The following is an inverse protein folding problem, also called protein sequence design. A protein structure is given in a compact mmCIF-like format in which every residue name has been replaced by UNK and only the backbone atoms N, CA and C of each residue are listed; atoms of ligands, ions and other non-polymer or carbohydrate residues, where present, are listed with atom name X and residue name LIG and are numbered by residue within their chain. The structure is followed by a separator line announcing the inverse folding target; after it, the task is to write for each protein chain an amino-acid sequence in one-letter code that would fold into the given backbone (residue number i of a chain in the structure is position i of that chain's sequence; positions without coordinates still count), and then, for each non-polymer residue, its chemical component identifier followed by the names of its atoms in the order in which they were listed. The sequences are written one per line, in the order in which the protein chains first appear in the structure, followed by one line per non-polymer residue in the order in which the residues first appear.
data_IF_799667747755
#
_entry.id   IF_799667747755
#
_cell.length_a   1.000
_cell.length_b   1.000
_cell.length_c   1.000
_cell.angle_alpha   90.00
_cell.angle_beta   90.00
_cell.angle_gamma   90.00
#
_symmetry.space_group_name_H-M   'P 1'
#
loop_
_entity.id
_entity.type
_entity.pdbx_description
1 polymer ?
#
# COMPACT_ATOMS: atom_id res chain seq x y z
N UNK A 1 -28.21 5.44 -48.65
CA UNK A 1 -27.88 4.71 -48.31
C UNK A 1 -28.30 3.98 -46.77
N UNK A 2 -29.37 5.01 -46.09
CA UNK A 2 -30.19 4.07 -45.10
C UNK A 2 -31.08 3.31 -45.22
N UNK A 3 -31.37 3.77 -46.35
CA UNK A 3 -32.73 2.71 -47.19
C UNK A 3 -31.87 1.34 -47.21
N UNK A 4 -30.83 1.51 -48.01
CA UNK A 4 -30.10 0.26 -48.52
C UNK A 4 -29.18 -0.71 -47.24
N UNK A 5 -29.30 -0.03 -46.55
CA UNK A 5 -28.89 -0.62 -44.96
C UNK A 5 -29.98 -1.36 -44.36
N UNK A 6 -30.99 -0.84 -44.29
CA UNK A 6 -32.28 -1.21 -43.70
C UNK A 6 -32.71 -2.16 -44.53
N UNK A 7 -33.26 -2.61 -46.02
CA UNK A 7 -33.79 -3.75 -46.88
C UNK A 7 -32.35 -4.67 -46.89
N UNK A 8 -31.01 -4.53 -46.83
CA UNK A 8 -30.22 -5.62 -46.40
C UNK A 8 -30.88 -6.39 -45.18
N UNK A 9 -30.56 -5.37 -44.01
CA UNK A 9 -30.84 -5.93 -42.89
C UNK A 9 -31.87 -6.90 -42.95
N UNK A 10 -33.56 -6.62 -43.43
CA UNK A 10 -34.37 -7.12 -43.66
C UNK A 10 -34.24 -8.51 -44.62
N UNK A 11 -33.84 -8.53 -45.84
CA UNK A 11 -33.41 -9.25 -46.45
C UNK A 11 -32.60 -10.66 -45.80
N UNK A 12 -31.37 -9.81 -44.64
CA UNK A 12 -30.58 -11.22 -43.74
C UNK A 12 -31.29 -11.15 -42.37
N UNK A 13 -32.42 -11.38 -42.09
CA UNK A 13 -32.71 -11.15 -40.98
C UNK A 13 -32.79 -12.12 -39.96
N UNK A 14 -32.34 -13.65 -40.71
CA UNK A 14 -31.72 -14.54 -40.06
C UNK A 14 -30.60 -14.70 -38.72
N UNK A 15 -29.65 -13.44 -39.81
CA UNK A 15 -28.14 -13.11 -39.42
C UNK A 15 -28.29 -12.14 -38.52
N UNK A 16 -28.67 -11.61 -39.08
CA UNK A 16 -29.12 -10.34 -37.96
C UNK A 16 -29.82 -10.57 -36.25
N UNK A 17 -30.62 -11.62 -36.50
CA UNK A 17 -30.99 -12.11 -35.19
C UNK A 17 -29.94 -13.24 -34.48
N UNK A 18 -29.34 -13.59 -35.60
CA UNK A 18 -28.09 -14.73 -34.41
C UNK A 18 -26.99 -13.64 -34.28
N UNK A 19 -26.41 -12.40 -35.10
CA UNK A 19 -25.69 -11.52 -34.74
C UNK A 19 -25.93 -11.05 -33.14
N UNK A 20 -27.04 -10.52 -33.27
CA UNK A 20 -27.99 -9.82 -32.06
C UNK A 20 -28.30 -10.50 -30.93
N UNK A 21 -28.22 -12.01 -30.82
CA UNK A 21 -28.12 -12.92 -30.18
C UNK A 21 -26.89 -13.42 -29.39
N UNK A 22 -25.78 -13.09 -30.37
CA UNK A 22 -24.37 -13.58 -30.15
C UNK A 22 -23.81 -12.21 -28.85
N UNK A 23 -24.28 -11.08 -29.78
CA UNK A 23 -23.79 -9.51 -28.89
C UNK A 23 -24.45 -9.88 -27.63
N UNK A 24 -26.07 -9.99 -27.41
CA UNK A 24 -26.62 -10.39 -25.98
C UNK A 24 -25.75 -11.24 -25.28
N UNK A 25 -25.67 -12.34 -25.68
CA UNK A 25 -24.47 -13.33 -24.87
C UNK A 25 -22.77 -12.82 -24.32
N UNK A 26 -22.77 -12.04 -25.29
CA UNK A 26 -21.49 -11.65 -24.99
C UNK A 26 -21.31 -10.31 -24.47
N UNK A 27 -22.35 -9.48 -24.40
CA UNK A 27 -22.71 -8.33 -23.24
C UNK A 27 -22.79 -8.68 -21.79
N UNK A 28 -23.93 -10.09 -22.00
CA UNK A 28 -24.33 -10.69 -20.70
C UNK A 28 -22.92 -11.10 -20.13
N UNK A 29 -21.81 -11.94 -20.81
CA UNK A 29 -20.88 -12.43 -20.59
C UNK A 29 -19.80 -11.30 -19.81
N UNK A 30 -19.86 -10.08 -20.33
CA UNK A 30 -19.13 -8.77 -20.21
C UNK A 30 -19.35 -8.27 -18.72
N UNK A 31 -20.81 -8.10 -18.93
CA UNK A 31 -21.79 -7.44 -17.31
C UNK A 31 -21.35 -7.93 -16.41
N UNK A 32 -21.33 -9.90 -16.48
CA UNK A 32 -21.09 -10.53 -15.03
C UNK A 32 -19.63 -10.70 -14.72
N UNK A 33 -19.05 -9.96 -15.68
CA UNK A 33 -17.42 -10.44 -15.11
C UNK A 33 -16.84 -9.22 -15.32
N UNK A 34 -17.31 -8.06 -15.19
CA UNK A 34 -16.89 -6.56 -15.04
C UNK A 34 -16.47 -6.56 -13.54
N UNK A 35 -15.41 -6.24 -13.53
CA UNK A 35 -14.79 -5.81 -12.04
C UNK A 35 -16.21 -4.74 -11.24
N UNK A 36 -16.55 -4.84 -10.15
CA UNK A 36 -17.28 -3.28 -9.82
C UNK A 36 -16.69 -2.88 -8.32
N UNK A 37 -16.27 -1.72 -8.03
CA UNK A 37 -15.86 -1.20 -7.12
C UNK A 37 -17.05 -0.35 -6.16
N UNK A 38 -17.48 0.07 -5.27
CA UNK A 38 -17.80 1.09 -4.83
C UNK A 38 -18.35 2.53 -4.93
N UNK A 39 -16.35 2.55 -5.06
CA UNK A 39 -16.00 4.23 -5.66
C UNK A 39 -14.54 4.09 -6.50
N UNK A 40 -14.44 5.10 -7.75
CA UNK A 40 -13.23 5.34 -8.42
C UNK A 40 -12.21 5.58 -7.25
N UNK A 41 -11.22 4.98 -7.73
CA UNK A 41 -9.81 5.24 -6.93
C UNK A 41 -9.44 6.62 -7.13
N UNK A 42 -9.35 7.93 -6.28
CA UNK A 42 -9.37 9.10 -6.51
C UNK A 42 -8.04 9.36 -5.56
N UNK A 43 -6.88 8.52 -5.40
CA UNK A 43 -5.56 8.52 -4.93
C UNK A 43 -4.81 8.89 -5.95
N UNK A 44 -3.86 10.13 -4.86
CA UNK A 44 -2.83 9.95 -6.27
C UNK A 44 -1.60 9.23 -6.08
N UNK A 45 -0.51 8.89 -7.38
CA UNK A 45 0.22 7.94 -7.60
C UNK A 45 1.30 8.40 -6.33
N UNK A 46 1.70 7.63 -5.42
CA UNK A 46 2.82 8.71 -4.15
C UNK A 46 3.45 6.60 -4.26
N UNK A 47 4.54 7.44 -3.29
CA UNK A 47 5.48 6.36 -2.61
C UNK A 47 5.66 6.90 -1.61
N UNK A 48 6.06 6.33 -0.36
CA UNK A 48 6.64 6.66 1.09
C UNK A 48 7.53 5.96 1.53
N UNK A 49 8.21 6.41 1.86
CA UNK A 49 9.82 6.14 2.68
C UNK A 49 9.47 6.33 4.33
N UNK A 50 10.13 5.01 4.95
CA UNK A 50 9.74 5.50 6.35
C UNK A 50 11.37 4.98 6.52
N UNK A 51 11.37 5.82 7.96
CA UNK A 51 13.47 5.52 9.04
C UNK A 51 12.71 5.75 9.87
N UNK A 52 13.05 4.32 10.69
CA UNK A 52 13.21 4.26 12.18
C UNK A 52 14.09 4.64 12.76
N UNK A 53 13.78 5.93 13.80
CA UNK A 53 15.21 5.95 13.78
C UNK A 53 15.22 6.14 15.53
N UNK A 54 14.66 5.27 16.08
CA UNK A 54 14.79 5.01 18.05
C UNK A 54 14.20 6.00 18.70
N UNK A 55 15.01 6.45 19.38
CA UNK A 55 14.43 7.32 20.19
C UNK A 55 15.00 8.85 20.06
N UNK A 56 15.18 9.14 19.03
CA UNK A 56 15.70 10.44 18.26
C UNK A 56 14.34 11.72 18.86
N UNK A 57 13.92 12.49 18.75
CA UNK A 57 13.32 13.90 19.22
C UNK A 57 12.81 14.28 17.88
N UNK A 58 11.87 14.82 17.58
CA UNK A 58 11.52 15.34 16.78
C UNK A 58 12.49 16.23 15.45
N UNK A 59 12.67 17.52 16.23
CA UNK A 59 13.87 17.99 15.94
C UNK A 59 15.14 17.12 15.22
N UNK A 60 15.58 16.39 16.14
CA UNK A 60 16.75 15.53 15.48
C UNK A 60 16.33 14.57 14.46
N UNK A 61 14.65 14.07 14.01
CA UNK A 61 14.67 12.92 13.20
C UNK A 61 14.56 13.98 11.98
N UNK A 62 14.00 15.27 11.77
CA UNK A 62 14.01 16.27 10.71
C UNK A 62 15.55 15.95 10.60
N UNK A 63 16.01 16.93 11.16
CA UNK A 63 17.69 17.26 11.19
C UNK A 63 18.34 16.45 10.21
N UNK A 64 18.66 15.28 11.09
CA UNK A 64 19.42 14.21 10.88
C UNK A 64 18.89 13.12 9.58
N UNK A 65 17.32 12.78 9.41
CA UNK A 65 17.18 11.60 9.13
C UNK A 65 15.78 12.34 7.79
N UNK A 66 14.80 13.12 8.09
CA UNK A 66 13.90 13.55 7.36
C UNK A 66 14.58 14.01 6.11
N UNK A 67 15.05 15.66 6.39
CA UNK A 67 16.13 16.41 5.43
C UNK A 67 16.58 15.73 4.65
N UNK A 68 17.52 15.06 4.72
CA UNK A 68 18.49 14.16 3.90
C UNK A 68 17.71 13.18 3.03
N UNK A 69 16.27 12.63 3.56
CA UNK A 69 15.58 11.35 2.61
C UNK A 69 14.95 12.81 1.45
N UNK A 70 14.39 13.96 2.20
CA UNK A 70 13.90 14.42 0.89
C UNK A 70 14.83 15.52 0.15
N UNK A 71 15.71 15.95 0.82
CA UNK A 71 17.00 16.50 -0.56
C UNK A 71 17.66 15.42 -1.96
N UNK A 72 17.48 14.19 -1.17
CA UNK A 72 17.74 13.27 -1.99
C UNK A 72 16.59 12.99 -2.89
N UNK A 73 15.50 13.06 -2.53
CA UNK A 73 14.14 12.33 -3.45
C UNK A 73 13.56 13.51 -3.70
N UNK A 74 13.77 15.14 -3.94
CA UNK A 74 13.34 15.82 -5.06
C UNK A 74 14.01 16.21 -6.22
N UNK A 75 15.08 15.83 -6.37
CA UNK A 75 15.44 15.34 -7.29
C UNK A 75 14.72 14.51 -8.46
N UNK A 76 14.00 13.84 -8.21
CA UNK A 76 13.54 12.45 -9.24
C UNK A 76 12.27 13.29 -10.01
N UNK A 77 12.36 12.84 -11.09
CA UNK A 77 11.59 13.13 -12.22
C UNK A 77 10.30 13.10 -12.07
N UNK A 78 9.13 13.59 -12.63
CA UNK A 78 7.66 13.72 -12.29
C UNK A 78 7.16 13.80 -10.75
N UNK A 79 8.18 14.20 -9.54
CA UNK A 79 7.59 14.45 -8.79
C UNK A 79 6.73 15.78 -8.74
N UNK A 80 5.68 15.85 -8.16
CA UNK A 80 4.76 17.08 -7.56
C UNK A 80 4.82 17.74 -6.44
N UNK A 81 4.67 16.72 -5.70
CA UNK A 81 4.84 17.01 -4.14
C UNK A 81 6.02 16.32 -3.11
N UNK A 82 6.89 16.85 -2.50
CA UNK A 82 7.09 15.83 -1.44
C UNK A 82 6.55 16.63 0.21
N UNK A 83 6.18 15.37 0.78
CA UNK A 83 5.48 15.77 2.15
C UNK A 83 6.13 14.90 2.99
N UNK A 84 6.45 15.47 4.19
CA UNK A 84 7.05 14.48 5.31
C UNK A 84 6.38 14.97 6.90
N UNK A 85 6.77 14.06 7.70
CA UNK A 85 6.30 14.26 9.05
C UNK A 85 7.27 13.56 9.79
N UNK A 86 7.35 14.67 10.84
CA UNK A 86 8.90 13.83 11.49
C UNK A 86 8.34 13.98 12.86
N UNK A 87 8.28 12.80 14.05
CA UNK A 87 7.71 12.27 14.88
C UNK A 87 8.42 11.75 15.84
N UNK A 88 8.31 11.18 16.97
CA UNK A 88 9.79 10.69 17.92
C UNK A 88 9.62 9.13 17.17
N UNK A 89 11.08 9.02 17.13
CA UNK A 89 11.60 7.79 16.77
C UNK A 89 11.29 7.70 15.00
N UNK A 90 10.38 8.44 14.74
CA UNK A 90 10.11 7.68 13.43
C UNK A 90 10.09 9.40 12.27
N UNK A 91 10.31 8.69 10.87
CA UNK A 91 10.50 9.51 9.64
C UNK A 91 9.35 9.19 8.63
N UNK A 92 9.00 9.88 7.93
CA UNK A 92 7.75 9.28 6.93
C UNK A 92 7.87 10.26 5.71
N UNK A 93 8.65 10.30 4.88
CA UNK A 93 8.58 10.96 3.92
C UNK A 93 7.59 10.32 2.49
N UNK A 94 6.74 10.88 1.83
CA UNK A 94 5.78 10.73 1.10
C UNK A 94 5.82 11.26 -0.50
N UNK A 95 6.03 10.94 -1.14
CA UNK A 95 6.94 11.58 -1.75
C UNK A 95 5.55 11.43 -3.43
N UNK A 96 4.64 12.74 -3.85
CA UNK A 96 4.13 12.51 -4.75
C UNK A 96 3.92 12.61 -5.98
N UNK A 97 3.62 12.18 -7.34
CA UNK A 97 4.35 11.56 -8.38
C UNK A 97 2.76 12.65 -9.24
N UNK A 98 3.55 13.04 -10.40
CA UNK A 98 2.26 13.36 -11.66
C UNK A 98 1.43 12.60 -11.47
N UNK A 99 0.28 13.09 -12.25
CA UNK A 99 -1.48 12.05 -12.54
C UNK A 99 -0.73 11.33 -13.63
N UNK A 100 -0.87 9.87 -13.85
CA UNK A 100 -0.49 9.21 -15.10
C UNK A 100 0.66 8.38 -14.96
N UNK A 101 1.33 8.58 -13.88
CA UNK A 101 3.09 8.41 -13.67
C UNK A 101 2.79 6.61 -13.43
N UNK A 102 3.28 5.81 -13.75
CA UNK A 102 3.60 4.34 -13.23
C UNK A 102 4.24 3.91 -12.11
N UNK A 103 3.18 3.30 -10.91
CA UNK A 103 3.84 3.44 -9.84
C UNK A 103 5.32 2.74 -9.71
N UNK A 104 5.17 1.42 -10.14
CA UNK A 104 6.57 0.32 -10.07
C UNK A 104 7.80 1.19 -10.84
N UNK A 105 7.59 2.77 -11.74
CA UNK A 105 8.52 3.11 -12.08
C UNK A 105 9.13 4.01 -11.74
N UNK A 106 7.71 4.39 -10.70
CA UNK A 106 8.27 5.64 -9.45
C UNK A 106 8.46 5.25 -8.52
N UNK A 107 8.08 3.87 -8.06
CA UNK A 107 9.06 2.88 -7.39
C UNK A 107 10.73 2.65 -7.46
N UNK A 108 10.78 1.79 -8.19
CA UNK A 108 12.41 1.82 -8.87
C UNK A 108 12.86 3.25 -9.08
N UNK A 109 12.34 4.31 -9.11
CA UNK A 109 13.29 5.40 -9.51
C UNK A 109 13.75 6.04 -7.76
N UNK A 110 12.36 5.54 -6.23
CA UNK A 110 12.85 5.59 -5.13
C UNK A 110 13.73 4.70 -5.14
N UNK A 111 13.56 3.90 -5.20
CA UNK A 111 14.57 2.97 -4.85
C UNK A 111 16.06 2.95 -5.15
N UNK A 112 16.23 3.44 -6.51
CA UNK A 112 17.43 3.81 -7.01
C UNK A 112 18.32 4.66 -5.98
N UNK A 113 17.65 5.54 -5.07
CA UNK A 113 17.93 6.83 -4.80
C UNK A 113 18.38 6.93 -3.38
N UNK A 114 17.39 5.60 -3.11
CA UNK A 114 17.26 4.87 -1.45
C UNK A 114 18.25 4.83 -0.97
N UNK A 115 19.70 4.02 -1.40
CA UNK A 115 21.04 4.11 -1.21
C UNK A 115 21.53 5.20 -0.73
N UNK A 116 21.59 6.26 -2.08
CA UNK A 116 22.27 7.67 -1.29
C UNK A 116 21.43 8.49 -0.39
N UNK A 117 20.28 8.18 -0.14
CA UNK A 117 19.77 8.84 1.12
C UNK A 117 20.26 8.26 2.32
N UNK A 118 20.12 6.86 2.69
CA UNK A 118 20.38 6.13 3.43
C UNK A 118 22.20 6.86 4.09
N UNK A 119 23.11 6.56 2.85
CA UNK A 119 24.24 7.37 2.82
C UNK A 119 24.27 8.82 3.72
N UNK A 120 23.58 9.71 3.49
CA UNK A 120 23.10 11.16 4.07
C UNK A 120 22.78 10.90 5.55
N UNK A 121 22.56 9.58 6.25
CA UNK A 121 21.91 9.69 7.84
C UNK A 121 23.17 8.89 8.39
N UNK A 122 23.11 9.95 9.62
CA UNK A 122 24.27 9.26 10.92
C UNK A 122 24.04 7.66 10.87
N UNK A 123 25.60 6.83 10.93
CA UNK A 123 25.27 5.84 11.72
C UNK A 123 24.56 5.66 12.90
N UNK A 124 23.60 4.63 12.93
CA UNK A 124 22.67 4.43 14.09
C UNK A 124 21.28 4.98 14.15
N UNK A 125 21.04 5.93 13.32
CA UNK A 125 19.64 6.67 12.90
C UNK A 125 18.66 6.18 12.40
N UNK A 126 18.64 5.07 11.77
CA UNK A 126 17.82 3.88 11.05
C UNK A 126 18.67 4.11 9.40
N UNK A 127 17.34 3.12 9.63
CA UNK A 127 17.96 3.46 8.06
C UNK A 127 16.67 3.08 6.80
N UNK A 128 16.38 3.90 5.84
CA UNK A 128 15.46 4.45 5.55
C UNK A 128 14.90 3.44 4.18
N UNK A 129 13.44 2.76 4.47
CA UNK A 129 12.51 1.83 4.16
C UNK A 129 11.81 2.41 3.07
N UNK A 130 11.74 1.97 2.21
CA UNK A 130 10.49 1.98 1.16
C UNK A 130 8.79 1.31 1.58
N UNK A 131 8.06 2.33 2.07
CA UNK A 131 6.84 1.67 2.61
C UNK A 131 5.87 0.59 1.63
N UNK A 132 5.03 -0.10 1.99
CA UNK A 132 3.62 -0.48 1.04
C UNK A 132 3.43 0.00 0.05
N UNK A 133 3.26 -0.83 -0.70
CA UNK A 133 2.23 -0.49 -2.01
C UNK A 133 0.71 -0.49 -2.11
N UNK A 134 0.36 0.97 -1.06
CA UNK A 134 -1.02 0.87 -0.94
C UNK A 134 -1.29 2.12 -0.42
N UNK A 135 -2.54 2.95 -0.79
CA UNK A 135 -2.95 4.00 -0.69
C UNK A 135 -3.75 3.88 0.58
N UNK A 136 -4.47 5.22 0.89
CA UNK A 136 -5.28 5.62 1.70
C UNK A 136 -6.97 5.08 1.56
N UNK A 137 -6.98 4.53 0.65
CA UNK A 137 -8.08 3.15 0.39
C UNK A 137 -8.16 2.23 0.10
N UNK A 138 -6.60 1.83 0.60
CA UNK A 138 -6.23 0.00 0.60
C UNK A 138 -6.60 -0.54 2.18
N UNK A 139 -7.22 -0.38 2.81
CA UNK A 139 -7.87 -0.57 3.92
C UNK A 139 -9.55 -1.28 3.32
N UNK A 140 -9.19 -2.83 3.58
CA UNK A 140 -10.40 -3.30 2.85
C UNK A 140 -11.13 -4.09 4.07
N UNK A 141 -10.28 -4.96 5.06
CA UNK A 141 -11.06 -5.62 6.28
C UNK A 141 -10.23 -5.27 7.48
N UNK A 142 -11.11 -4.48 8.18
CA UNK A 142 -10.60 -4.81 9.68
C UNK A 142 -10.90 -5.95 10.50
N UNK A 143 -10.05 -6.90 11.74
CA UNK A 143 -11.12 -7.47 12.13
C UNK A 143 -10.24 -7.61 13.86
N UNK A 144 -10.38 -8.09 14.42
CA UNK A 144 -9.97 -8.90 15.88
C UNK A 144 -10.03 -10.06 16.16
N UNK A 145 -9.08 -10.73 17.04
CA UNK A 145 -8.70 -11.33 17.09
C UNK A 145 -9.33 -11.84 18.98
N UNK A 146 -10.41 -12.72 19.37
CA UNK A 146 -10.98 -12.52 20.42
C UNK A 146 -11.33 -14.44 21.19
N UNK A 147 -10.63 -14.03 22.19
CA UNK A 147 -10.84 -15.06 23.16
C UNK A 147 -11.88 -15.21 23.99
N UNK A 148 -13.16 -16.02 23.77
CA UNK A 148 -14.33 -15.78 24.79
C UNK A 148 -14.10 -16.64 25.57
N UNK A 149 -13.15 -17.79 26.03
CA UNK A 149 -13.06 -18.34 26.75
C UNK A 149 -12.11 -17.77 28.42
N UNK A 150 -11.41 -16.97 27.67
CA UNK A 150 -10.15 -15.97 28.95
C UNK A 150 -9.25 -16.50 29.15
N UNK A 151 -8.58 -17.90 28.77
CA UNK A 151 -7.81 -18.71 28.22
C UNK A 151 -6.09 -17.84 27.74
N UNK A 152 -6.63 -16.92 27.25
CA UNK A 152 -5.04 -16.67 26.62
C UNK A 152 -4.97 -14.84 27.05
N UNK A 153 -4.18 -14.35 26.89
CA UNK A 153 -3.43 -13.12 27.62
C UNK A 153 -3.82 -12.60 26.13
N UNK A 154 -4.07 -10.85 26.20
CA UNK A 154 -3.43 -10.23 24.98
C UNK A 154 -2.23 -10.11 24.56
N UNK A 155 -1.29 -11.04 25.63
CA UNK A 155 0.24 -10.66 24.56
C UNK A 155 -0.05 -12.24 23.88
N UNK A 156 -0.71 -13.09 23.89
CA UNK A 156 -0.50 -14.51 23.60
C UNK A 156 -1.64 -14.87 22.34
N UNK A 157 -2.65 -13.47 22.42
CA UNK A 157 -3.69 -13.54 20.91
C UNK A 157 -2.56 -12.59 20.36
N UNK A 158 -1.76 -11.20 20.53
CA UNK A 158 -0.73 -10.66 19.57
C UNK A 158 0.28 -12.14 19.30
N UNK A 159 0.51 -12.50 19.57
CA UNK A 159 1.26 -13.71 19.11
C UNK A 159 1.30 -14.34 17.82
N UNK A 160 -0.37 -14.39 18.44
CA UNK A 160 -1.10 -15.64 17.05
C UNK A 160 -1.81 -15.11 16.20
N UNK A 161 -1.92 -13.27 16.71
CA UNK A 161 -2.41 -13.09 15.10
C UNK A 161 -1.07 -12.51 14.28
N UNK A 162 0.00 -12.33 15.07
CA UNK A 162 1.35 -11.88 13.93
C UNK A 162 2.22 -13.16 13.28
N UNK A 163 2.12 -14.22 14.24
CA UNK A 163 2.73 -15.28 13.92
C UNK A 163 2.16 -16.30 12.82
N UNK A 164 0.27 -16.87 13.07
CA UNK A 164 -0.31 -17.61 12.31
C UNK A 164 -1.12 -17.12 11.72
N UNK A 165 -1.96 -16.08 11.89
CA UNK A 165 -3.34 -15.77 11.59
C UNK A 165 -2.44 -14.46 9.88
N UNK A 166 -1.38 -13.41 10.50
CA UNK A 166 -0.91 -12.52 9.54
C UNK A 166 -0.26 -13.35 8.58
N UNK A 167 0.50 -13.96 8.44
CA UNK A 167 1.05 -14.52 6.97
C UNK A 167 0.26 -15.48 6.49
N UNK A 168 -0.69 -16.32 7.10
CA UNK A 168 -1.53 -17.20 5.81
C UNK A 168 -2.58 -15.87 5.54
N UNK A 169 -2.90 -14.85 5.58
CA UNK A 169 -3.69 -13.93 5.29
C UNK A 169 -2.79 -12.78 4.47
N UNK A 170 -1.38 -13.08 4.54
CA UNK A 170 -0.93 -12.40 3.32
C UNK A 170 -0.26 -13.26 1.59
N UNK A 171 -0.86 -14.45 2.17
CA UNK A 171 -0.82 -15.44 1.21
C UNK A 171 -2.30 -15.34 0.48
N UNK A 172 -2.93 -14.47 0.56
CA UNK A 172 -4.35 -14.41 -0.19
C UNK A 172 -4.16 -13.25 -1.29
N UNK A 173 -4.25 -13.70 -2.68
CA UNK A 173 -4.31 -12.92 -4.13
C UNK A 173 -4.82 -11.52 -3.28
N UNK A 174 -4.01 -10.33 -3.95
CA UNK A 174 -4.19 -9.02 -4.11
C UNK A 174 -4.21 -8.91 -2.31
N UNK A 175 -3.59 -9.12 -1.34
CA UNK A 175 -3.41 -8.59 -0.06
C UNK A 175 -1.90 -8.23 -0.18
N UNK A 176 -1.81 -7.16 0.01
CA UNK A 176 -0.05 -6.35 -0.83
C UNK A 176 0.41 -6.58 1.41
N UNK A 177 -0.35 -6.23 2.64
CA UNK A 177 0.01 -5.82 3.81
C UNK A 177 -1.10 -6.32 4.35
N UNK A 178 -1.09 -6.82 5.77
CA UNK A 178 -1.62 -6.90 6.89
C UNK A 178 -1.12 -6.30 8.50
N UNK A 179 -1.42 -5.21 8.56
CA UNK A 179 -1.36 -3.97 9.65
C UNK A 179 -1.55 -4.70 11.19
N UNK A 180 -0.89 -5.61 12.21
CA UNK A 180 -1.36 -5.66 13.27
C UNK A 180 -1.45 -5.19 14.45
N UNK A 181 -2.46 -4.62 14.63
CA UNK A 181 -2.88 -3.30 15.75
C UNK A 181 -3.11 -3.59 17.49
N UNK A 182 -2.53 -3.01 18.13
CA UNK A 182 -2.94 -3.36 19.78
C UNK A 182 -2.32 -4.79 20.36
N UNK A 183 -2.72 -5.56 21.47
CA UNK A 183 -2.20 -6.17 22.32
C UNK A 183 -0.80 -6.19 22.74
N UNK A 184 0.14 -6.81 23.11
CA UNK A 184 1.53 -6.82 23.61
C UNK A 184 2.19 -7.65 23.21
N UNK A 185 3.53 -6.70 22.68
CA UNK A 185 4.59 -7.76 22.29
C UNK A 185 5.25 -8.17 23.41
N UNK A 186 5.94 -10.02 22.90
CA UNK A 186 6.71 -10.66 23.79
C UNK A 186 7.85 -10.34 23.85
N UNK A 187 8.22 -9.68 25.01
CA UNK A 187 9.76 -8.98 25.15
C UNK A 187 10.63 -9.65 26.44
N UNK A 188 11.62 -10.16 26.36
CA UNK A 188 12.44 -10.82 27.34
C UNK A 188 13.12 -9.71 27.83
N UNK A 189 12.88 -9.40 29.39
CA UNK A 189 13.78 -7.79 29.87
C UNK A 189 14.81 -9.10 31.16
N UNK A 190 16.02 -8.50 30.59
CA UNK A 190 16.64 -8.65 31.55
C UNK A 190 16.70 -7.42 32.56
N UNK A 191 17.07 -7.88 33.90
CA UNK A 191 17.30 -6.56 35.03
C UNK A 191 18.04 -6.64 35.47
N UNK A 192 19.18 -6.21 35.46
CA UNK A 192 20.39 -6.53 36.07
C UNK A 192 20.20 -5.33 37.14
N UNK A 193 20.70 -6.32 38.96
CA UNK A 193 20.50 -5.61 39.61
C UNK A 193 21.89 -4.34 40.17
N UNK A 194 21.48 -3.30 40.20
CA UNK A 194 22.42 -2.50 40.00
C UNK A 194 23.25 -2.23 41.38
N UNK A 195 23.13 -2.95 42.65
CA UNK A 195 23.50 -3.42 43.91
C UNK A 195 24.70 -4.51 43.62
N UNK A 196 24.72 -5.27 42.78
CA UNK A 196 25.92 -6.59 43.05
C UNK A 196 27.02 -6.42 42.08
#
# INVERSE_FOLDING_TARGET
MLTKLIETTLENRFLILVATLLMAVAGLNAAVHLPIDAVPDMTNVQVTVITDAGSLSPVEVERYVTYPVEATMGGLPDVEELRSVSKFGISVVTIVFQEGTDIYRARQLVAERLSAAASGIPDGYGTPEMGPLTTALGEILQFEVLDRSGNHTPMQLRTILEWDVAPRLREVRGVTEINTHGGFYQTFEVRPDPTL
#
